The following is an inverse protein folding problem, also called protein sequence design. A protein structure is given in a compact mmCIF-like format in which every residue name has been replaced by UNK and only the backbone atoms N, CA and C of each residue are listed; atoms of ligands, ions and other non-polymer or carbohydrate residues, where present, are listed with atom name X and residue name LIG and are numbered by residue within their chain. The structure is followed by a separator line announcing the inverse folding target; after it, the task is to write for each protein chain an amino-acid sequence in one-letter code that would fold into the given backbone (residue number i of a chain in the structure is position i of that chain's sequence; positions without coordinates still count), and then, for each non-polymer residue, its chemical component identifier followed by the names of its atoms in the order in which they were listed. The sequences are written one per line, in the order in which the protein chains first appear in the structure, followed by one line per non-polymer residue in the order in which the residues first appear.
data_IF_749784480869
#
_entry.id   IF_749784480869
#
_cell.length_a   1.000
_cell.length_b   1.000
_cell.length_c   1.000
_cell.angle_alpha   90.00
_cell.angle_beta   90.00
_cell.angle_gamma   90.00
#
_symmetry.space_group_name_H-M   'P 1'
#
loop_
_entity.id
_entity.type
_entity.pdbx_description
1 polymer ?
#
# COMPACT_ATOMS: atom_id res chain seq x y z
N UNK A 1 1.31 -15.04 -19.10
CA UNK A 1 1.05 -13.60 -19.58
C UNK A 1 1.75 -12.46 -18.54
N UNK A 2 2.62 -11.65 -18.37
CA UNK A 2 3.15 -10.80 -17.57
C UNK A 2 1.38 -10.09 -17.63
N UNK A 3 1.45 -9.01 -16.55
CA UNK A 3 0.34 -8.00 -16.51
C UNK A 3 0.89 -6.77 -17.18
N UNK A 4 -0.07 -5.69 -17.70
CA UNK A 4 0.44 -5.06 -18.48
C UNK A 4 0.48 -4.08 -16.89
N UNK A 5 1.54 -3.15 -17.34
CA UNK A 5 2.06 -2.01 -16.40
C UNK A 5 0.81 -1.18 -16.68
N UNK A 6 0.32 -0.80 -14.94
CA UNK A 6 -0.70 -0.31 -14.75
C UNK A 6 -0.30 1.14 -13.95
N UNK A 7 0.79 1.91 -14.01
CA UNK A 7 1.35 3.52 -13.65
C UNK A 7 2.61 3.97 -14.21
N UNK A 8 2.13 5.26 -13.84
CA UNK A 8 3.48 5.83 -14.83
C UNK A 8 4.58 6.07 -13.62
N UNK A 9 6.02 6.47 -14.32
CA UNK A 9 7.36 6.28 -13.40
C UNK A 9 7.10 7.65 -13.34
N UNK A 10 6.86 8.63 -13.66
CA UNK A 10 6.49 10.20 -13.26
C UNK A 10 5.51 10.61 -12.99
N UNK A 11 4.71 9.95 -12.04
CA UNK A 11 3.27 10.32 -11.21
C UNK A 11 4.01 10.79 -10.27
N UNK A 12 3.95 12.20 -9.68
CA UNK A 12 4.64 12.72 -8.44
C UNK A 12 4.09 11.95 -7.17
N UNK A 13 2.76 11.61 -7.16
CA UNK A 13 2.26 10.72 -5.99
C UNK A 13 3.05 9.67 -5.56
N UNK A 14 3.39 8.71 -6.89
CA UNK A 14 4.50 7.87 -6.16
C UNK A 14 5.80 8.10 -6.20
N UNK A 15 6.44 9.12 -6.68
CA UNK A 15 7.74 9.60 -6.05
C UNK A 15 7.65 9.72 -4.87
N UNK A 16 6.53 10.42 -4.10
CA UNK A 16 6.32 10.60 -2.77
C UNK A 16 6.62 9.32 -1.85
N UNK A 17 5.36 8.13 -2.45
CA UNK A 17 5.11 7.22 -2.22
C UNK A 17 6.13 6.02 -2.16
N UNK A 18 7.35 6.10 -3.19
CA UNK A 18 8.72 5.71 -2.92
C UNK A 18 9.58 6.63 -2.17
N UNK A 19 9.46 7.84 -1.78
CA UNK A 19 10.41 8.57 -0.73
C UNK A 19 10.46 7.43 0.63
N UNK A 20 8.98 7.66 1.09
CA UNK A 20 8.39 6.97 2.08
C UNK A 20 8.98 5.26 2.31
N UNK A 21 8.28 4.51 1.40
CA UNK A 21 8.84 2.82 1.57
C UNK A 21 10.10 3.17 1.32
N UNK A 22 10.81 3.41 1.10
CA UNK A 22 12.55 3.22 0.50
C UNK A 22 13.19 3.16 1.52
N UNK A 23 12.81 4.47 2.52
CA UNK A 23 13.48 5.04 3.62
C UNK A 23 13.51 3.68 4.54
N UNK A 24 12.36 2.66 4.69
CA UNK A 24 12.58 1.29 5.74
C UNK A 24 13.82 0.72 5.44
N UNK A 25 14.29 -0.04 6.17
CA UNK A 25 15.79 -1.07 6.27
C UNK A 25 15.18 -2.26 5.12
N UNK A 26 16.40 -2.06 4.08
CA UNK A 26 16.55 -2.71 3.23
C UNK A 26 15.61 -3.10 2.58
N UNK A 27 14.56 -2.18 2.38
CA UNK A 27 13.43 -1.88 1.72
C UNK A 27 13.82 -1.67 -0.23
N UNK A 28 12.89 -2.64 -0.84
CA UNK A 28 12.97 -2.56 -2.29
C UNK A 28 11.96 -2.48 -3.21
N UNK A 29 12.13 -2.18 -4.42
CA UNK A 29 11.11 -1.91 -4.81
C UNK A 29 10.86 -3.16 -6.47
N UNK A 30 9.69 -3.43 -6.60
CA UNK A 30 9.67 -4.48 -7.84
C UNK A 30 7.75 -4.38 -8.16
N UNK A 31 8.45 -4.50 -9.68
CA UNK A 31 6.94 -4.33 -10.37
C UNK A 31 6.62 -5.44 -9.86
N UNK A 32 4.88 -5.58 -9.03
CA UNK A 32 4.29 -6.98 -8.94
C UNK A 32 2.94 -6.44 -9.76
N UNK A 33 2.63 -7.45 -10.59
CA UNK A 33 0.77 -7.53 -10.99
C UNK A 33 0.69 -6.18 -11.73
N UNK A 34 1.88 -5.32 -12.35
CA UNK A 34 1.62 -4.28 -13.14
C UNK A 34 2.01 -3.21 -12.41
N UNK A 35 2.09 -3.18 -11.08
CA UNK A 35 2.54 -2.05 -10.15
C UNK A 35 2.94 -1.94 -9.47
N UNK A 36 3.79 -0.84 -8.70
CA UNK A 36 5.27 -1.11 -8.07
C UNK A 36 4.40 -1.89 -6.97
N UNK A 37 5.74 -2.75 -6.18
CA UNK A 37 5.42 -3.44 -4.74
C UNK A 37 6.44 -2.83 -4.24
N UNK A 38 6.86 -2.83 -2.80
CA UNK A 38 7.35 -1.91 -1.91
C UNK A 38 7.99 -3.27 -0.84
N UNK A 39 9.17 -4.02 -1.19
CA UNK A 39 9.34 -5.55 -0.20
C UNK A 39 10.59 -5.40 0.32
N UNK A 40 10.19 -6.15 1.68
CA UNK A 40 11.57 -6.67 2.79
C UNK A 40 11.16 -8.44 2.48
N UNK A 41 12.08 -9.34 2.46
CA UNK A 41 11.86 -10.63 2.24
C UNK A 41 10.25 -10.71 1.89
N UNK A 42 9.15 -10.03 2.80
CA UNK A 42 7.55 -9.99 2.09
C UNK A 42 7.09 -8.34 1.77
N UNK A 43 6.15 -8.23 0.99
CA UNK A 43 5.51 -6.95 0.36
C UNK A 43 5.50 -6.93 1.59
N UNK A 44 5.34 -5.34 1.74
CA UNK A 44 4.84 -4.38 3.03
C UNK A 44 4.43 -3.25 2.59
N UNK A 45 4.10 -2.92 1.07
CA UNK A 45 3.58 -1.93 0.64
C UNK A 45 2.87 -1.72 -0.82
N UNK A 46 2.36 -1.60 -1.28
CA UNK A 46 2.07 -1.41 -2.96
C UNK A 46 1.27 -0.18 -3.41
N UNK A 47 1.73 0.35 -4.05
CA UNK A 47 1.02 1.71 -4.97
C UNK A 47 -0.09 1.43 -6.46
N UNK A 48 -1.36 1.70 -5.80
CA UNK A 48 -2.35 1.24 -6.55
C UNK A 48 -2.94 0.07 -6.52
N UNK A 49 -4.28 -0.04 -6.48
CA UNK A 49 -5.39 -1.02 -6.41
C UNK A 49 -6.35 -1.38 -7.32
N UNK A 50 -7.23 -1.77 -6.85
CA UNK A 50 -8.49 -1.88 -7.45
C UNK A 50 -9.68 -2.90 -6.73
N UNK A 51 -11.17 -2.73 -6.81
CA UNK A 51 -11.85 -3.15 -6.09
C UNK A 51 -12.69 -3.76 -6.72
N UNK A 52 -13.09 -5.16 -6.23
CA UNK A 52 -14.31 -6.12 -7.40
C UNK A 52 -15.61 -5.26 -7.18
N UNK A 53 -16.26 -5.48 -7.90
CA UNK A 53 -17.88 -4.20 -8.45
C UNK A 53 -18.63 -5.29 -7.32
N UNK A 54 -19.69 -4.52 -6.89
CA UNK A 54 -20.62 -5.91 -6.01
C UNK A 54 -21.58 -6.77 -7.05
N UNK A 55 -21.52 -6.15 -8.00
CA UNK A 55 -22.31 -6.44 -9.53
C UNK A 55 -21.47 -6.99 -10.45
N UNK A 56 -21.54 -7.70 -11.66
CA UNK A 56 -20.70 -8.41 -12.95
C UNK A 56 -19.82 -6.66 -13.92
N UNK A 57 -19.04 -6.99 -13.81
CA UNK A 57 -18.39 -5.96 -14.31
C UNK A 57 -16.59 -5.61 -14.57
N UNK A 58 -15.92 -4.44 -15.03
CA UNK A 58 -15.15 -4.25 -14.82
C UNK A 58 -14.31 -4.13 -12.92
N UNK A 59 -13.34 -4.14 -12.58
CA UNK A 59 -12.91 -4.05 -11.43
C UNK A 59 -12.52 -2.07 -11.14
N UNK A 60 -12.95 -1.39 -10.28
CA UNK A 60 -12.97 -0.36 -10.15
C UNK A 60 -11.30 -0.15 -9.72
N UNK A 61 -10.76 0.49 -10.56
CA UNK A 61 -9.30 0.95 -10.30
C UNK A 61 -9.06 2.65 -9.65
N UNK A 62 -8.24 2.00 -8.40
CA UNK A 62 -7.82 2.94 -7.21
C UNK A 62 -6.35 3.16 -7.70
N UNK A 63 -5.33 4.14 -8.96
CA UNK A 63 -4.03 3.92 -9.22
C UNK A 63 -3.22 4.71 -8.51
N UNK A 64 -3.85 5.73 -7.92
CA UNK A 64 -2.85 6.46 -6.95
C UNK A 64 -3.79 6.39 -5.05
N UNK A 65 -3.07 4.82 -5.38
CA UNK A 65 -3.27 4.27 -3.69
C UNK A 65 -2.15 3.84 -3.15
N UNK A 66 -2.43 3.63 -1.67
CA UNK A 66 -1.61 2.61 -1.36
C UNK A 66 -1.84 1.65 -0.16
N UNK A 67 -2.04 0.44 -0.40
CA UNK A 67 -1.82 -0.85 -0.59
C UNK A 67 -1.17 -1.02 0.70
N UNK A 68 -1.78 -1.57 2.27
CA UNK A 68 -1.10 -2.02 3.23
C UNK A 68 -1.90 -2.77 4.26
N UNK A 69 -1.11 -3.96 4.42
CA UNK A 69 -1.08 -4.75 6.00
C UNK A 69 -1.43 -3.90 7.05
N UNK A 70 -2.58 -4.35 7.77
CA UNK A 70 -3.28 -3.26 9.10
C UNK A 70 -3.77 -4.65 10.21
N UNK A 71 -3.14 -4.64 11.14
CA UNK A 71 -3.61 -5.09 11.83
C UNK A 71 -5.45 -5.28 12.40
N UNK A 72 -5.74 -6.56 12.78
CA UNK A 72 -7.03 -6.98 12.71
C UNK A 72 -7.82 -6.08 13.69
N UNK A 73 -7.14 -5.48 14.58
CA UNK A 73 -7.45 -4.52 15.84
C UNK A 73 -7.84 -3.52 15.07
N UNK A 74 -7.16 -3.10 14.23
CA UNK A 74 -7.84 -1.80 13.79
C UNK A 74 -8.27 -1.32 12.12
N UNK A 75 -8.55 -2.90 11.74
CA UNK A 75 -9.18 -3.04 10.63
C UNK A 75 -10.97 -2.53 10.29
N UNK A 76 -11.07 -2.86 11.36
CA UNK A 76 -12.83 -2.32 10.99
C UNK A 76 -13.09 -0.80 11.44
N UNK A 77 -12.10 0.12 12.48
CA UNK A 77 -12.23 1.39 12.69
C UNK A 77 -11.66 1.83 11.62
N UNK A 78 -10.76 1.22 10.66
CA UNK A 78 -10.16 2.03 9.17
C UNK A 78 -11.38 1.79 7.87
N UNK A 79 -11.66 0.89 8.15
CA UNK A 79 -12.81 0.08 7.15
C UNK A 79 -14.12 1.33 7.16
N UNK A 80 -14.51 2.00 8.57
CA UNK A 80 -15.35 2.88 8.22
C UNK A 80 -15.06 4.46 7.66
N UNK A 81 -13.99 4.38 7.24
CA UNK A 81 -13.16 5.54 6.59
C UNK A 81 -13.60 6.19 5.33
N UNK A 82 -14.15 6.40 4.87
CA UNK A 82 -15.03 6.48 3.50
C UNK A 82 -13.06 6.60 2.72
N UNK A 83 -12.08 6.79 2.81
CA UNK A 83 -10.89 7.21 2.22
C UNK A 83 -10.84 5.46 1.67
N UNK A 84 -10.87 4.65 2.36
CA UNK A 84 -9.97 3.26 2.61
C UNK A 84 -10.89 2.26 1.87
N UNK A 85 -10.54 1.50 1.23
CA UNK A 85 -11.50 0.26 0.46
C UNK A 85 -10.48 -0.73 0.62
N UNK A 86 -11.45 -1.96 0.80
CA UNK A 86 -10.67 -3.24 0.62
C UNK A 86 -10.59 -4.13 -0.93
N UNK A 87 -9.22 -4.09 -1.03
CA UNK A 87 -7.82 -4.52 -2.15
C UNK A 87 -9.18 -5.46 -2.88
N UNK A 88 -8.85 -6.05 -4.28
CA UNK A 88 -9.36 -7.28 -4.59
C UNK A 88 -8.25 -8.37 -4.25
N UNK A 89 -8.30 -9.41 -4.25
CA UNK A 89 -7.41 -10.20 -3.88
C UNK A 89 -6.68 -9.91 -2.72
N UNK A 90 -6.23 -9.27 -1.96
CA UNK A 90 -5.31 -9.04 -1.11
C UNK A 90 -6.14 -8.68 0.55
N UNK A 91 -7.58 -8.37 0.01
CA UNK A 91 -8.00 -7.59 1.44
C UNK A 91 -8.07 -8.89 2.26
N UNK A 92 -8.87 -9.98 1.76
CA UNK A 92 -8.93 -11.63 2.76
C UNK A 92 -7.48 -11.46 3.73
N UNK A 93 -6.14 -11.53 3.39
CA UNK A 93 -5.01 -11.30 3.69
C UNK A 93 -4.56 -10.30 4.75
N UNK A 94 -5.59 -9.30 4.85
CA UNK A 94 -5.50 -7.81 6.13
C UNK A 94 -4.81 -7.10 5.46
N UNK A 95 -5.24 -6.44 4.42
CA UNK A 95 -4.83 -5.35 3.38
C UNK A 95 -5.98 -4.69 3.37
N UNK A 96 -5.31 -3.28 3.30
CA UNK A 96 -6.51 -2.09 3.11
C UNK A 96 -5.89 -0.86 1.81
N UNK A 97 -6.64 -0.51 1.17
CA UNK A 97 -6.28 0.84 0.30
C UNK A 97 -6.95 1.84 1.02
N UNK A 98 -5.66 3.04 0.67
CA UNK A 98 -6.27 4.39 1.24
C UNK A 98 -6.16 5.41 -0.04
N UNK A 99 -6.94 5.97 -0.71
CA UNK A 99 -6.88 6.25 -2.20
C UNK A 99 -5.92 8.01 -1.98
N UNK A 100 -5.13 8.12 -2.56
CA UNK A 100 -4.47 9.35 -1.97
C UNK A 100 -4.62 10.05 -3.77
N UNK A 101 -5.60 10.22 -4.61
CA UNK A 101 -5.89 10.50 -5.43
C UNK A 101 -6.40 12.28 -4.99
N UNK A 102 -6.23 12.80 -5.82
CA UNK A 102 -5.56 14.61 -5.93
C UNK A 102 -6.83 15.43 -5.56
N UNK A 103 -7.99 15.24 -4.94
CA UNK A 103 -9.48 16.05 -4.78
C UNK A 103 -9.01 16.37 -3.12
N UNK A 104 -8.21 15.91 -2.53
CA UNK A 104 -7.95 16.51 -0.91
C UNK A 104 -6.62 16.37 -0.70
N UNK A 105 -6.09 17.45 0.02
CA UNK A 105 -4.48 17.33 0.31
C UNK A 105 -4.35 16.13 0.94
N UNK A 106 -2.96 15.29 0.86
CA UNK A 106 -2.66 13.90 1.10
C UNK A 106 -1.69 14.42 2.73
N UNK A 107 -2.23 13.59 3.44
CA UNK A 107 -1.66 13.58 4.92
C UNK A 107 -0.56 12.81 4.99
N UNK A 108 0.56 13.50 4.48
CA UNK A 108 2.26 12.50 4.40
C UNK A 108 2.58 11.72 5.47
N UNK A 109 2.13 12.35 6.59
CA UNK A 109 2.51 11.89 7.94
C UNK A 109 1.44 10.23 8.43
N UNK A 110 0.26 10.47 8.13
CA UNK A 110 -0.72 9.83 7.86
C UNK A 110 0.19 8.41 7.16
N UNK A 111 0.22 8.56 5.77
CA UNK A 111 0.84 7.41 4.83
C UNK A 111 2.24 6.74 5.97
N UNK A 112 2.76 7.44 6.25
CA UNK A 112 4.31 6.78 6.52
C UNK A 112 3.87 5.91 7.74
N UNK A 113 2.87 6.66 8.24
CA UNK A 113 2.51 5.12 9.83
C UNK A 113 2.14 4.50 9.47
N UNK A 114 1.25 4.22 8.32
CA UNK A 114 0.86 3.18 7.54
C UNK A 114 1.33 2.23 6.96
N UNK A 115 2.45 3.19 6.44
CA UNK A 115 3.78 2.06 5.68
C UNK A 115 4.37 1.55 6.98
N UNK A 116 4.71 2.36 8.10
CA UNK A 116 5.16 1.99 9.31
C UNK A 116 4.78 0.61 10.13
N UNK A 117 3.52 0.74 10.12
CA UNK A 117 2.89 -0.53 11.07
C UNK A 117 2.77 -1.67 9.79
N UNK A 118 2.70 -1.44 8.53
CA UNK A 118 2.76 -2.56 7.68
C UNK A 118 3.85 -3.26 7.53
N UNK A 119 5.13 -2.26 7.69
CA UNK A 119 6.06 -2.80 7.78
C UNK A 119 6.55 -3.43 9.08
N UNK A 120 6.10 -3.64 9.96
CA UNK A 120 6.20 -4.14 11.08
C UNK A 120 5.49 -5.17 11.53
N UNK A 121 4.52 -5.29 10.72
CA UNK A 121 3.32 -6.61 11.00
C UNK A 121 4.40 -7.61 9.67
N UNK A 122 5.13 -7.83 8.93
CA UNK A 122 5.70 -8.24 7.67
C UNK A 122 6.81 -8.26 7.36
N UNK A 123 7.81 -7.60 8.10
CA UNK A 123 9.35 -7.33 8.12
C UNK A 123 9.67 -8.20 9.10
N UNK A 124 10.71 -9.07 8.96
CA UNK A 124 11.37 -9.80 10.11
C UNK A 124 12.30 -8.88 11.00
N UNK A 125 11.98 -9.72 12.19
CA UNK A 125 12.10 -8.90 13.63
C UNK A 125 13.40 -8.00 13.47
N UNK A 126 14.23 -8.61 13.13
CA UNK A 126 15.71 -7.60 13.22
C UNK A 126 15.50 -6.68 12.13
N UNK A 127 14.86 -6.61 11.26
CA UNK A 127 14.58 -5.52 10.60
C UNK A 127 13.83 -3.95 11.09
N UNK A 128 12.37 -4.77 12.34
CA UNK A 128 12.23 -4.08 13.03
C UNK A 128 12.56 -3.33 14.31
N UNK A 129 13.44 -4.39 15.04
CA UNK A 129 14.43 -3.62 15.56
C UNK A 129 15.29 -2.64 15.49
N UNK A 130 16.25 -3.17 14.12
CA UNK A 130 17.02 -2.12 13.17
C UNK A 130 15.68 -0.52 12.92
N UNK A 131 15.09 -0.74 12.73
CA UNK A 131 14.07 0.61 13.19
C UNK A 131 14.04 1.48 13.70
N UNK A 132 13.58 0.68 15.10
CA UNK A 132 13.46 1.12 16.62
C UNK A 132 14.63 1.51 17.14
N UNK A 133 15.78 1.66 16.29
CA UNK A 133 17.22 1.90 16.69
C UNK A 133 17.92 3.07 16.26
N UNK A 134 17.03 4.32 15.53
CA UNK A 134 17.26 4.96 15.05
C UNK A 134 17.41 6.41 16.11
#
# INVERSE_FOLDING_TARGET
MPHPIMFRDDDPVLARVRTVALAFPEAHEKVSHGRPAFFVAKMFAMYGGSVKPPTKGDYIQYPQSILVKVDESERQALQQDPRFFAPAYLAPSGWLGLDLSARKKVNWDEVRELIDASFRLTAPRKLVKQLDEV
#
